data_IF_208065311186
#
_entry.id   IF_208065311186
#
_cell.length_a   1.000
_cell.length_b   1.000
_cell.length_c   1.000
_cell.angle_alpha   90.00
_cell.angle_beta   90.00
_cell.angle_gamma   90.00
#
_symmetry.space_group_name_H-M   'P 1'
#
loop_
_entity.id
_entity.type
_entity.pdbx_description
1 polymer ?
#
# COMPACT_ATOMS: atom_id res chain seq x y z
N UNK A 1 -42.49 27.51 21.88
CA UNK A 1 -42.04 26.84 21.08
C UNK A 1 -42.90 25.18 21.41
N UNK A 2 -43.90 25.23 20.63
CA UNK A 2 -44.78 23.86 20.45
C UNK A 2 -44.40 22.49 20.93
N UNK A 3 -44.74 21.61 21.60
CA UNK A 3 -44.69 20.24 21.44
C UNK A 3 -44.09 19.75 20.38
N UNK A 4 -44.96 19.75 19.42
CA UNK A 4 -45.17 19.52 17.98
C UNK A 4 -43.98 19.83 16.98
N UNK A 5 -43.84 21.08 17.34
CA UNK A 5 -42.60 21.56 16.27
C UNK A 5 -41.22 21.12 17.02
N UNK A 6 -40.85 21.34 18.53
CA UNK A 6 -39.70 20.43 18.79
C UNK A 6 -40.00 19.06 18.08
N UNK A 7 -40.61 18.39 18.56
CA UNK A 7 -40.94 16.85 17.79
C UNK A 7 -40.49 16.68 16.38
N UNK A 8 -40.95 17.45 15.61
CA UNK A 8 -40.58 17.56 13.98
C UNK A 8 -39.19 18.33 13.66
N UNK A 9 -38.86 18.78 14.25
CA UNK A 9 -37.10 19.19 14.13
C UNK A 9 -36.22 17.97 14.71
N UNK A 10 -36.71 17.65 15.71
CA UNK A 10 -35.56 16.43 16.51
C UNK A 10 -35.48 15.37 15.03
N UNK A 11 -36.95 14.66 14.46
CA UNK A 11 -37.13 13.74 14.07
C UNK A 11 -37.04 13.98 12.51
N UNK A 12 -36.50 15.82 11.86
CA UNK A 12 -36.00 15.89 10.83
C UNK A 12 -34.16 15.53 11.23
N UNK A 13 -34.01 16.29 12.17
CA UNK A 13 -32.30 15.70 12.35
C UNK A 13 -32.15 14.74 12.69
N UNK A 14 -32.85 13.99 13.25
CA UNK A 14 -32.73 12.06 13.37
C UNK A 14 -32.91 11.34 11.73
N UNK A 15 -33.32 12.04 10.90
CA UNK A 15 -33.41 11.64 9.58
C UNK A 15 -32.21 11.80 8.79
N UNK A 16 -31.71 13.16 9.25
CA UNK A 16 -31.02 13.76 8.40
C UNK A 16 -29.46 13.12 8.61
N UNK A 17 -29.45 12.60 9.79
CA UNK A 17 -27.94 12.01 10.21
C UNK A 17 -28.37 10.86 9.78
N UNK A 18 -29.13 9.99 9.61
CA UNK A 18 -29.24 8.64 9.41
C UNK A 18 -28.95 8.62 7.85
N UNK A 19 -29.82 9.68 7.05
CA UNK A 19 -29.36 9.78 5.52
C UNK A 19 -27.82 9.77 5.49
N UNK A 20 -27.53 10.87 6.69
CA UNK A 20 -25.36 11.11 6.20
C UNK A 20 -25.00 10.00 6.80
N UNK A 21 -24.97 9.34 7.64
CA UNK A 21 -24.11 8.01 7.86
C UNK A 21 -24.76 6.61 7.05
N UNK A 22 -25.66 6.53 6.51
CA UNK A 22 -25.80 5.62 4.88
C UNK A 22 -25.32 6.14 4.16
N UNK A 23 -24.65 7.24 3.50
CA UNK A 23 -24.02 8.05 2.70
C UNK A 23 -22.70 8.00 2.93
N UNK A 24 -21.77 7.78 4.18
CA UNK A 24 -20.65 7.81 4.42
C UNK A 24 -20.26 5.85 4.09
N UNK A 25 -19.06 5.83 2.99
CA UNK A 25 -18.37 4.58 2.40
C UNK A 25 -17.39 4.69 3.61
N UNK A 26 -16.98 3.79 3.92
CA UNK A 26 -15.61 3.76 4.52
C UNK A 26 -14.82 3.65 3.20
N UNK A 27 -13.72 4.74 2.84
CA UNK A 27 -13.11 3.91 1.55
C UNK A 27 -12.36 2.48 2.32
N UNK A 28 -12.00 1.46 1.39
CA UNK A 28 -11.37 0.49 1.30
C UNK A 28 -10.33 0.77 1.03
N UNK A 29 -9.45 0.00 1.92
CA UNK A 29 -7.60 0.47 1.58
C UNK A 29 -6.86 -0.18 0.26
N UNK A 30 -6.27 0.32 -0.24
CA UNK A 30 -6.17 0.46 -1.74
C UNK A 30 -4.19 0.04 -1.85
N UNK A 31 -3.82 -1.01 -2.48
CA UNK A 31 -2.57 -1.25 -3.17
C UNK A 31 -2.04 0.02 -3.66
N UNK A 32 -0.66 0.47 -2.53
CA UNK A 32 0.33 1.19 -3.44
C UNK A 32 1.79 0.63 -3.53
N UNK A 33 2.16 0.73 -4.70
CA UNK A 33 3.29 0.41 -4.95
C UNK A 33 4.34 1.80 -4.26
N UNK A 34 3.68 2.65 -3.58
CA UNK A 34 4.71 3.80 -3.93
C UNK A 34 5.29 3.58 -2.10
N UNK A 35 4.15 2.76 -1.45
CA UNK A 35 4.64 2.05 -0.19
C UNK A 35 5.80 1.35 0.11
N UNK A 36 5.65 0.36 -0.74
CA UNK A 36 6.81 -0.81 -0.45
C UNK A 36 8.05 0.10 -1.51
N UNK A 37 8.42 0.60 -2.17
CA UNK A 37 9.44 1.58 -2.70
C UNK A 37 9.73 2.97 -2.43
N UNK A 38 9.24 3.51 -1.33
CA UNK A 38 9.30 4.09 0.08
C UNK A 38 10.78 3.34 0.94
N UNK A 39 9.81 2.26 1.37
CA UNK A 39 10.42 1.36 2.00
C UNK A 39 11.91 1.03 1.86
N UNK A 40 11.94 0.21 0.62
CA UNK A 40 13.46 -0.40 -0.03
C UNK A 40 14.33 1.12 -0.37
N UNK A 41 13.65 2.48 -1.16
CA UNK A 41 14.71 3.51 -1.26
C UNK A 41 14.77 3.86 0.10
N UNK A 42 14.29 3.59 1.50
CA UNK A 42 15.02 4.41 2.79
C UNK A 42 15.97 3.57 3.07
N UNK A 43 15.88 2.30 2.50
CA UNK A 43 17.10 1.29 3.13
C UNK A 43 18.26 1.05 2.40
N UNK A 44 17.79 1.07 1.19
CA UNK A 44 18.73 0.42 0.28
C UNK A 44 20.21 0.65 -0.18
N UNK A 45 20.63 1.90 0.30
CA UNK A 45 21.92 2.16 0.97
C UNK A 45 22.11 2.58 2.26
N UNK A 46 21.35 2.29 3.26
CA UNK A 46 21.55 2.65 4.55
C UNK A 46 21.74 0.99 5.05
N UNK A 47 23.08 -0.08 5.22
CA UNK A 47 23.35 -0.97 5.66
C UNK A 47 23.03 -0.66 7.15
N UNK A 48 22.48 -2.14 7.56
CA UNK A 48 22.08 -2.42 9.11
C UNK A 48 20.48 -1.42 9.24
N UNK A 49 19.94 -1.03 8.33
CA UNK A 49 18.82 -0.12 8.51
C UNK A 49 17.91 -1.19 8.10
N UNK A 50 16.85 -1.08 9.34
CA UNK A 50 15.31 -1.57 9.09
C UNK A 50 14.37 -1.04 9.39
N UNK A 51 13.09 -1.27 8.33
CA UNK A 51 12.87 -0.56 8.04
C UNK A 51 11.14 -1.71 8.50
N UNK A 52 9.75 -0.51 9.28
CA UNK A 52 8.60 -1.94 9.16
C UNK A 52 7.28 -1.25 8.40
N UNK A 53 6.84 -1.82 7.00
CA UNK A 53 5.97 -1.45 6.79
C UNK A 53 4.45 -2.18 6.55
N UNK A 54 3.27 -1.47 6.53
CA UNK A 54 2.21 -2.33 6.27
C UNK A 54 1.85 -1.99 4.50
N UNK A 55 1.20 -3.01 4.19
CA UNK A 55 0.88 -3.49 2.62
C UNK A 55 -0.72 -3.86 2.97
N UNK A 56 -1.25 -3.47 2.09
CA UNK A 56 -2.57 -4.03 1.76
C UNK A 56 -2.62 -4.51 0.36
N UNK A 57 -2.37 -5.75 0.28
CA UNK A 57 -2.95 -6.97 -0.98
C UNK A 57 -4.48 -6.59 -0.75
N UNK A 58 -5.02 -6.21 -2.16
CA UNK A 58 -6.47 -6.22 -2.49
C UNK A 58 -6.40 -7.52 -3.25
N UNK A 59 -8.03 -8.64 -3.19
CA UNK A 59 -8.32 -9.46 -3.40
C UNK A 59 -7.50 -10.26 -5.15
N UNK A 60 -8.03 -8.64 -6.33
CA UNK A 60 -7.27 -8.97 -7.58
C UNK A 60 -5.69 -8.73 -7.76
N UNK A 61 -4.90 -8.45 -6.38
CA UNK A 61 -3.87 -8.28 -6.32
C UNK A 61 -2.66 -9.42 -5.88
N UNK A 62 -1.78 -9.30 -6.56
CA UNK A 62 -0.37 -10.22 -6.52
C UNK A 62 0.59 -9.70 -6.95
N UNK A 63 1.31 -9.65 -6.01
CA UNK A 63 2.56 -9.01 -5.85
C UNK A 63 3.58 -9.92 -5.77
N UNK A 64 4.73 -10.09 -7.00
CA UNK A 64 6.19 -10.93 -7.15
C UNK A 64 7.10 -10.39 -7.22
N UNK A 65 7.96 -10.76 -6.30
CA UNK A 65 9.40 -9.94 -5.86
C UNK A 65 9.97 -11.50 -6.47
N UNK A 66 11.20 -10.78 -7.37
CA UNK A 66 12.50 -12.01 -7.23
C UNK A 66 13.44 -11.20 -7.72
N UNK A 67 14.97 -11.44 -7.54
CA UNK A 67 15.82 -10.70 -7.46
C UNK A 67 15.99 -9.12 -8.01
N UNK A 68 15.59 -8.68 -8.79
CA UNK A 68 15.48 -7.59 -8.74
C UNK A 68 14.23 -6.64 -8.86
N UNK A 69 13.68 -7.59 -9.42
CA UNK A 69 12.57 -7.44 -10.33
C UNK A 69 10.92 -7.30 -9.25
N UNK A 70 10.15 -6.66 -9.45
CA UNK A 70 8.88 -6.40 -9.02
C UNK A 70 7.83 -6.53 -9.87
N UNK A 71 6.81 -7.56 -9.83
CA UNK A 71 5.83 -7.63 -10.60
C UNK A 71 4.52 -7.80 -10.01
N UNK A 72 3.19 -6.93 -10.22
CA UNK A 72 2.22 -6.38 -9.73
C UNK A 72 0.76 -6.85 -10.32
N UNK A 73 0.44 -8.32 -10.34
CA UNK A 73 -0.83 -8.88 -11.49
C UNK A 73 -1.69 -8.04 -11.12
N UNK A 74 -2.75 -7.47 -11.39
CA UNK A 74 -4.20 -6.93 -11.10
C UNK A 74 -4.03 -5.57 -10.73
N UNK A 75 -3.06 -4.97 -10.87
CA UNK A 75 -2.76 -3.52 -10.47
C UNK A 75 -1.92 -2.62 -11.71
N UNK A 76 -2.29 -1.72 -12.36
CA UNK A 76 -1.19 -0.90 -13.40
C UNK A 76 -0.81 0.04 -12.27
N UNK A 77 0.71 0.20 -12.41
CA UNK A 77 1.44 0.84 -11.37
C UNK A 77 1.09 1.97 -12.64
N UNK A 78 1.10 3.33 -12.21
CA UNK A 78 0.92 4.75 -12.76
C UNK A 78 2.47 5.08 -12.63
N UNK A 79 2.55 5.58 -13.84
CA UNK A 79 3.99 6.46 -13.85
C UNK A 79 4.31 7.29 -12.49
N UNK A 80 3.00 8.24 -12.44
CA UNK A 80 3.14 9.11 -11.54
C UNK A 80 3.85 8.74 -10.19
N UNK A 81 3.50 7.54 -10.02
CA UNK A 81 3.91 7.30 -8.63
C UNK A 81 5.14 6.48 -8.54
N UNK A 82 6.00 6.06 -9.71
CA UNK A 82 7.07 5.66 -9.47
C UNK A 82 7.87 6.49 -9.77
N UNK A 83 7.63 8.00 -10.70
CA UNK A 83 8.52 9.11 -11.30
C UNK A 83 9.75 9.38 -10.49
N UNK A 84 9.50 9.23 -8.96
CA UNK A 84 10.36 9.96 -8.27
C UNK A 84 11.32 9.25 -8.18
N UNK A 85 11.14 7.59 -7.91
CA UNK A 85 12.04 6.34 -7.51
C UNK A 85 12.99 6.13 -9.01
N UNK A 86 12.36 6.56 -9.98
CA UNK A 86 12.67 6.52 -11.27
C UNK A 86 14.10 7.78 -11.33
N UNK A 87 13.53 8.97 -11.15
CA UNK A 87 15.19 10.26 -10.94
C UNK A 87 15.48 9.85 -9.78
N UNK A 88 15.37 8.99 -8.56
CA UNK A 88 16.45 8.62 -7.28
C UNK A 88 16.97 7.20 -7.65
N UNK A 89 17.27 7.01 -9.02
CA UNK A 89 18.06 5.66 -9.67
C UNK A 89 17.95 4.86 -8.74
N UNK A 90 16.65 4.37 -7.63
CA UNK A 90 16.04 3.28 -7.39
C UNK A 90 15.57 2.39 -8.24
N UNK A 91 14.98 2.82 -8.93
CA UNK A 91 13.97 2.36 -10.59
C UNK A 91 14.96 2.42 -11.65
N UNK A 92 15.39 1.15 -12.41
CA UNK A 92 16.13 0.94 -13.53
C UNK A 92 15.32 0.93 -14.67
N UNK A 93 13.70 0.40 -14.52
CA UNK A 93 13.01 -0.17 -16.10
C UNK A 93 11.41 -0.18 -15.74
N UNK A 94 10.61 0.44 -16.06
CA UNK A 94 9.93 0.68 -15.73
C UNK A 94 8.69 0.45 -16.81
N UNK A 95 7.78 -0.62 -16.26
CA UNK A 95 6.54 -1.34 -17.29
C UNK A 95 5.10 -0.95 -16.50
N UNK A 96 4.40 -0.82 -16.76
CA UNK A 96 3.05 -0.97 -16.08
C UNK A 96 2.54 -1.77 -14.83
N UNK A 97 3.09 -3.29 -15.00
CA UNK A 97 3.18 -4.14 -14.31
C UNK A 97 4.10 -4.45 -13.66
N UNK A 98 4.96 -3.99 -13.96
CA UNK A 98 6.46 -5.08 -14.16
C UNK A 98 7.38 -3.33 -13.29
N UNK A 99 8.53 -3.77 -12.80
CA UNK A 99 9.50 -2.55 -12.17
C UNK A 99 10.41 -3.81 -11.87
N UNK A 100 11.67 -2.73 -12.68
CA UNK A 100 13.10 -3.10 -12.40
C UNK A 100 13.90 -2.42 -11.38
N UNK A 101 14.67 -3.12 -10.35
CA UNK A 101 15.01 -1.84 -9.70
C UNK A 101 16.69 -1.96 -9.76
N UNK A 102 17.14 -1.36 -9.28
CA UNK A 102 18.54 -1.09 -9.38
C UNK A 102 19.15 -1.81 -7.72
N UNK A 103 18.56 -2.31 -7.07
CA UNK A 103 18.97 -3.30 -6.14
C UNK A 103 18.49 -4.48 -6.06
N UNK A 104 19.32 -5.53 -5.39
CA UNK A 104 18.70 -6.71 -5.23
C UNK A 104 17.79 -7.31 -3.95
N UNK A 105 16.52 -7.81 -4.39
CA UNK A 105 15.35 -8.26 -3.22
C UNK A 105 15.60 -9.46 -3.43
N UNK A 106 15.22 -10.15 -2.13
CA UNK A 106 14.82 -11.95 -2.25
C UNK A 106 13.39 -11.90 -2.52
N UNK A 107 13.18 -12.94 -2.98
CA UNK A 107 12.04 -13.35 -3.50
C UNK A 107 10.63 -13.63 -2.35
N UNK A 108 9.86 -13.10 -3.15
CA UNK A 108 8.26 -12.94 -2.16
C UNK A 108 7.38 -12.54 -2.86
N UNK A 109 6.11 -13.51 -2.58
CA UNK A 109 5.12 -13.55 -3.27
C UNK A 109 3.93 -13.16 -2.23
N UNK A 110 3.17 -12.39 -2.58
CA UNK A 110 2.09 -11.68 -1.83
C UNK A 110 0.81 -11.84 -2.45
N UNK A 111 -0.27 -12.51 -2.14
CA UNK A 111 -1.28 -12.74 -2.34
C UNK A 111 -2.62 -12.94 -1.62
N UNK A 112 -3.88 -12.20 -2.30
CA UNK A 112 -5.40 -12.09 -1.80
C UNK A 112 -5.64 -11.15 -1.17
N UNK A 113 -6.99 -10.60 -0.20
CA UNK A 113 -7.07 -9.67 0.46
C UNK A 113 -6.38 -9.72 1.65
N UNK A 114 -5.22 -9.41 1.98
CA UNK A 114 -4.64 -9.07 3.68
C UNK A 114 -3.77 -8.01 3.31
N UNK A 115 -3.89 -7.79 4.77
CA UNK A 115 -2.96 -7.04 5.34
C UNK A 115 -1.37 -7.57 5.40
N UNK A 116 -0.39 -7.43 4.87
CA UNK A 116 0.84 -7.80 5.54
C UNK A 116 1.80 -6.61 6.16
N UNK A 117 2.47 -7.42 6.94
CA UNK A 117 3.63 -5.94 7.56
C UNK A 117 4.75 -7.05 7.73
N UNK A 118 5.35 -5.79 6.37
CA UNK A 118 6.27 -6.20 5.99
C UNK A 118 7.87 -5.63 6.54
N UNK A 119 8.86 -6.72 7.05
CA UNK A 119 9.96 -5.77 7.58
C UNK A 119 10.90 -5.67 6.01
N UNK A 120 11.54 -4.49 5.82
CA UNK A 120 12.45 -4.08 5.10
C UNK A 120 13.82 -3.95 5.76
N UNK A 121 14.61 -4.54 5.38
CA UNK A 121 16.21 -4.67 5.91
C UNK A 121 17.02 -4.50 4.47
N UNK A 122 18.31 -4.30 5.33
CA UNK A 122 19.66 -3.48 4.01
C UNK A 122 20.74 -4.77 4.83
N UNK A 123 21.17 -6.03 4.62
CA UNK A 123 22.41 -6.19 5.28
C UNK A 123 23.78 -5.80 4.28
N UNK A 124 23.47 -5.26 3.27
CA UNK A 124 24.41 -4.48 2.77
C UNK A 124 24.21 -3.90 1.62
N UNK A 125 24.37 -2.20 1.23
CA UNK A 125 24.20 -1.79 0.48
C UNK A 125 24.17 -1.93 -0.82
N UNK A 126 22.85 -1.90 -1.47
CA UNK A 126 22.73 -2.21 -2.82
C UNK A 126 21.65 -3.96 -2.91
N UNK A 127 21.77 -4.66 -1.14
CA UNK A 127 20.84 -5.49 -1.41
C UNK A 127 19.84 -5.49 -0.10
N UNK A 128 18.50 -5.78 -0.40
CA UNK A 128 17.48 -5.51 0.58
C UNK A 128 16.82 -6.48 0.49
N UNK A 129 16.54 -7.27 1.61
CA UNK A 129 15.63 -8.00 2.32
C UNK A 129 14.03 -8.04 3.01
N UNK A 130 12.98 -8.68 2.35
CA UNK A 130 11.74 -8.38 2.90
C UNK A 130 11.36 -9.73 3.30
N UNK A 131 10.66 -9.46 4.28
CA UNK A 131 10.16 -10.62 4.97
C UNK A 131 8.82 -10.19 5.78
N UNK A 132 7.97 -11.26 5.64
CA UNK A 132 6.39 -11.32 5.84
C UNK A 132 7.06 -12.01 7.42
N UNK A 133 6.21 -10.39 8.43
CA UNK A 133 6.30 -10.36 10.13
C UNK A 133 4.81 -11.18 10.67
N UNK A 134 3.79 -10.13 10.19
CA UNK A 134 2.63 -10.84 10.80
C UNK A 134 1.42 -10.37 9.12
N UNK A 135 0.61 -11.34 9.17
CA UNK A 135 -0.56 -10.96 7.98
C UNK A 135 -1.88 -11.23 8.94
N UNK A 136 -2.71 -10.38 8.72
CA UNK A 136 -3.80 -10.41 9.13
C UNK A 136 -4.89 -10.28 7.74
N UNK A 137 -6.02 -10.43 8.30
CA UNK A 137 -7.32 -10.74 7.57
C UNK A 137 -7.91 -9.51 7.98
N UNK A 138 -7.99 -8.85 6.34
CA UNK A 138 -9.13 -7.26 6.33
C UNK A 138 -10.75 -7.99 5.99
#
# INVERSE_FOLDING_TARGET
>A
MNALEYALVFTGLIAYLVLSLSLITIPEPTFSPRILLSAIASVAYRPTSEVTIRLYASKDVIVVIHSNVIEVQGYVINYGEVKDFISLGIVKSYAPQRLELNVELNSLRLTGPRLYVLKVSCPKAGHVLVEIIEIRRV
#
